data_IF_605156065919
#
_entry.id   IF_605156065919
#
_cell.length_a   1.000
_cell.length_b   1.000
_cell.length_c   1.000
_cell.angle_alpha   90.00
_cell.angle_beta   90.00
_cell.angle_gamma   90.00
#
_symmetry.space_group_name_H-M   'P 1'
#
loop_
_entity.id
_entity.type
_entity.pdbx_description
1 polymer ?
#
# COMPACT_ATOMS: atom_id res chain seq x y z
N UNK A 1 -0.92 12.34 -21.58
CA UNK A 1 -0.50 12.51 -19.55
C UNK A 1 -1.81 12.33 -19.45
N UNK A 2 -1.12 10.74 -18.87
CA UNK A 2 -2.46 10.04 -18.26
C UNK A 2 -2.30 9.96 -17.07
N UNK A 3 -3.73 10.71 -16.27
CA UNK A 3 -3.79 11.57 -15.09
C UNK A 3 -3.89 9.89 -14.06
N UNK A 4 -2.98 9.56 -13.11
CA UNK A 4 -3.43 8.59 -12.61
C UNK A 4 -3.80 9.31 -11.53
N UNK A 5 -5.25 9.90 -11.26
CA UNK A 5 -5.84 10.77 -11.00
C UNK A 5 -6.18 10.21 -8.94
N UNK A 6 -5.35 11.16 -8.12
CA UNK A 6 -5.42 10.88 -6.57
C UNK A 6 -6.57 9.68 -6.18
N UNK A 7 -7.68 9.40 -6.63
CA UNK A 7 -8.36 8.54 -5.98
C UNK A 7 -7.61 7.24 -6.40
N UNK A 8 -7.15 7.20 -7.33
CA UNK A 8 -6.27 5.48 -7.66
C UNK A 8 -5.08 5.13 -6.68
N UNK A 9 -4.27 6.55 -5.85
CA UNK A 9 -3.22 6.28 -5.17
C UNK A 9 -3.58 6.29 -3.81
N UNK A 10 -4.84 6.73 -3.46
CA UNK A 10 -5.59 6.61 -2.07
C UNK A 10 -6.24 5.43 -2.05
N UNK A 11 -6.63 4.54 -2.96
CA UNK A 11 -7.22 2.50 -3.04
C UNK A 11 -5.63 2.18 -3.13
N UNK A 12 -4.68 2.05 -3.87
CA UNK A 12 -3.57 1.67 -3.30
C UNK A 12 -2.91 1.88 -2.21
N UNK A 13 -2.73 3.24 -1.24
CA UNK A 13 -2.68 3.26 0.20
C UNK A 13 -3.40 2.21 1.43
N UNK A 14 -5.07 2.20 0.84
CA UNK A 14 -5.36 0.99 1.61
C UNK A 14 -4.90 -0.16 1.64
N UNK A 15 -4.11 -0.48 0.58
CA UNK A 15 -3.68 -1.82 0.47
C UNK A 15 -2.09 -2.29 1.61
N UNK A 16 -1.76 -1.23 1.62
CA UNK A 16 -0.70 -0.94 2.93
C UNK A 16 -1.06 -1.03 4.13
N UNK A 17 -2.30 -0.95 4.22
CA UNK A 17 -2.99 -1.21 5.76
C UNK A 17 -3.32 -3.76 5.94
N UNK A 18 -2.62 -3.97 4.28
CA UNK A 18 -3.00 -5.47 4.91
C UNK A 18 -1.62 -5.93 4.52
N UNK A 19 -0.93 -6.59 5.48
CA UNK A 19 0.37 -7.00 4.81
C UNK A 19 0.18 -8.37 4.13
N UNK A 20 1.37 -8.54 3.46
CA UNK A 20 1.43 -9.73 2.39
C UNK A 20 1.87 -10.74 3.40
N UNK A 21 1.01 -11.91 2.55
CA UNK A 21 1.22 -13.06 3.13
C UNK A 21 2.68 -13.98 3.39
N UNK A 22 3.31 -14.63 4.13
CA UNK A 22 4.79 -14.93 4.04
C UNK A 22 4.95 -15.78 2.99
N UNK A 23 3.86 -16.43 2.09
CA UNK A 23 4.10 -17.19 1.30
C UNK A 23 4.15 -16.54 -0.30
N UNK A 24 3.52 -15.35 0.20
CA UNK A 24 3.41 -14.82 -1.31
C UNK A 24 5.11 -14.06 -1.20
N UNK A 25 5.58 -13.54 0.14
CA UNK A 25 6.87 -12.81 0.50
C UNK A 25 7.94 -13.50 -0.09
N UNK A 26 7.77 -15.13 0.14
CA UNK A 26 8.84 -16.02 -0.40
C UNK A 26 8.68 -16.55 -1.83
N UNK A 27 7.54 -16.27 -2.44
CA UNK A 27 7.39 -16.36 -4.09
C UNK A 27 7.68 -15.28 -4.60
N UNK A 28 7.89 -13.88 -4.27
CA UNK A 28 8.39 -12.62 -4.98
C UNK A 28 10.33 -12.47 -4.85
N UNK A 29 10.57 -13.10 -3.45
CA UNK A 29 12.09 -13.16 -3.38
C UNK A 29 12.59 -14.59 -4.18
N UNK A 30 12.19 -15.52 -4.65
CA UNK A 30 12.34 -16.30 -5.63
C UNK A 30 11.93 -15.78 -7.01
N UNK A 31 11.49 -14.99 -7.55
CA UNK A 31 10.99 -14.33 -8.67
C UNK A 31 10.30 -15.16 -9.32
N UNK A 32 8.63 -15.48 -8.50
CA UNK A 32 7.23 -15.97 -9.23
C UNK A 32 6.95 -14.86 -9.12
N UNK A 33 5.80 -14.85 -10.04
CA UNK A 33 5.11 -13.62 -10.22
C UNK A 33 3.83 -13.54 -9.61
N UNK A 34 3.87 -12.53 -8.37
CA UNK A 34 2.50 -12.41 -7.01
C UNK A 34 2.53 -11.12 -7.57
N UNK A 35 0.60 -11.44 -8.07
CA UNK A 35 -0.62 -10.49 -8.68
C UNK A 35 -1.21 -9.98 -7.51
N UNK A 36 -1.99 -9.13 -7.41
CA UNK A 36 -2.49 -8.31 -6.58
C UNK A 36 -4.16 -9.01 -6.22
N UNK A 37 -4.41 -10.11 -7.55
CA UNK A 37 -5.30 -11.02 -7.20
C UNK A 37 -4.87 -11.78 -5.93
N UNK A 38 -3.59 -12.44 -5.98
CA UNK A 38 -3.15 -13.67 -5.28
C UNK A 38 -2.85 -13.00 -3.80
N UNK A 39 -2.66 -11.72 -3.48
CA UNK A 39 -2.78 -10.94 -2.13
C UNK A 39 -4.30 -10.97 -1.83
N UNK A 40 -5.46 -10.44 -2.95
CA UNK A 40 -6.72 -10.29 -2.30
C UNK A 40 -7.32 -11.53 -2.14
N UNK A 41 -7.07 -12.83 -2.82
CA UNK A 41 -7.76 -14.28 -2.33
C UNK A 41 -7.31 -14.66 -1.06
N UNK A 42 -5.98 -13.75 -0.24
CA UNK A 42 -5.88 -14.58 0.63
C UNK A 42 -6.11 -13.51 1.49
N UNK A 43 -6.81 -12.45 1.52
CA UNK A 43 -6.74 -11.83 2.72
C UNK A 43 -8.50 -11.50 2.72
N UNK A 44 -9.03 -11.46 1.54
CA UNK A 44 -10.44 -10.80 1.61
C UNK A 44 -11.51 -11.51 2.67
N UNK A 45 -11.35 -12.62 2.73
CA UNK A 45 -12.47 -13.30 3.36
C UNK A 45 -12.64 -12.76 5.20
N UNK A 46 -11.49 -12.14 5.48
CA UNK A 46 -11.36 -11.91 6.94
C UNK A 46 -12.51 -10.39 6.65
N UNK A 47 -12.42 -9.63 5.66
CA UNK A 47 -13.57 -8.35 5.74
C UNK A 47 -14.62 -8.69 5.40
N UNK A 48 -14.95 -9.79 4.61
CA UNK A 48 -16.38 -10.57 4.43
C UNK A 48 -16.66 -10.87 5.32
N UNK A 49 -16.58 -11.52 6.58
CA UNK A 49 -16.81 -12.15 7.59
C UNK A 49 -17.12 -11.13 8.52
N UNK A 50 -16.34 -10.11 8.58
CA UNK A 50 -16.59 -8.41 9.60
C UNK A 50 -17.57 -7.85 9.11
N UNK A 51 -17.99 -7.66 7.45
CA UNK A 51 -18.59 -6.73 6.87
C UNK A 51 -20.08 -7.71 6.79
N UNK A 52 -20.15 -8.37 6.82
CA UNK A 52 -21.35 -9.83 7.55
C UNK A 52 -22.01 -10.09 8.92
N UNK A 53 -20.96 -9.35 9.92
CA UNK A 53 -20.74 -9.29 11.29
C UNK A 53 -21.95 -7.83 11.60
N UNK A 54 -21.38 -6.70 10.50
CA UNK A 54 -21.71 -5.73 10.95
C UNK A 54 -20.62 -4.81 11.58
N UNK A 55 -18.91 -5.09 11.76
CA UNK A 55 -17.97 -4.48 12.55
C UNK A 55 -17.20 -4.13 11.65
N UNK A 56 -17.66 -3.42 10.49
CA UNK A 56 -16.34 -2.87 9.78
C UNK A 56 -16.00 -1.67 9.34
N UNK A 57 -15.19 -1.04 10.06
CA UNK A 57 -14.75 0.60 9.96
C UNK A 57 -14.98 0.89 8.76
N UNK A 58 -15.13 2.04 8.51
CA UNK A 58 -14.87 3.08 7.52
C UNK A 58 -13.60 2.30 6.74
N UNK A 59 -12.76 2.58 7.00
CA UNK A 59 -11.27 2.46 6.71
C UNK A 59 -11.00 0.97 6.16
N UNK A 60 -11.60 -0.36 6.75
CA UNK A 60 -11.41 -1.03 6.48
C UNK A 60 -12.67 -2.00 5.66
N UNK A 61 -13.75 -1.07 5.48
CA UNK A 61 -14.86 -0.87 4.05
C UNK A 61 -14.08 -0.45 2.77
N UNK A 62 -12.93 0.43 2.85
CA UNK A 62 -12.77 1.30 2.49
C UNK A 62 -11.03 0.27 1.44
N UNK A 63 -10.78 -0.49 2.48
CA UNK A 63 -9.87 -1.79 2.35
C UNK A 63 -10.71 -2.68 1.73
N UNK A 64 -11.67 -3.56 1.97
CA UNK A 64 -12.52 -4.53 1.01
C UNK A 64 -13.06 -3.74 0.16
N UNK A 65 -13.42 -2.55 -0.65
CA UNK A 65 -13.51 -2.29 -1.37
C UNK A 65 -12.45 -2.36 -2.52
N UNK A 66 -11.02 -2.13 -2.09
CA UNK A 66 -9.82 -2.43 -2.93
C UNK A 66 -9.57 -3.47 -3.42
N UNK A 67 -9.60 -4.56 -2.00
CA UNK A 67 -9.59 -5.81 -2.40
C UNK A 67 -10.37 -6.33 -3.24
N UNK A 68 -11.71 -6.05 -3.49
CA UNK A 68 -12.71 -6.40 -4.33
C UNK A 68 -11.89 -6.26 -5.90
N UNK A 69 -12.19 -5.34 -6.02
CA UNK A 69 -11.31 -4.80 -7.68
C UNK A 69 -9.56 -5.51 -7.71
N UNK A 70 -9.37 -6.13 -6.61
CA UNK A 70 -7.92 -6.62 -7.03
C UNK A 70 -8.44 -8.38 -7.08
N UNK A 71 -9.21 -8.41 -6.25
CA UNK A 71 -9.62 -10.27 -7.14
C UNK A 71 -10.53 -10.60 -8.18
N UNK A 72 -11.57 -9.47 -8.22
CA UNK A 72 -12.11 -9.41 -9.43
C UNK A 72 -12.32 -8.73 -10.62
N UNK A 73 -11.84 -7.45 -9.85
CA UNK A 73 -11.80 -6.32 -10.48
C UNK A 73 -11.11 -5.77 -12.02
N UNK A 74 -10.74 -3.99 -11.86
CA UNK A 74 -9.47 -3.59 -12.48
C UNK A 74 -8.41 -3.77 -12.24
N UNK A 75 -7.91 -4.46 -10.74
CA UNK A 75 -6.61 -4.31 -10.19
C UNK A 75 -6.14 -6.26 -10.72
N UNK A 76 -6.72 -6.67 -10.82
CA UNK A 76 -6.60 -8.45 -10.56
C UNK A 76 -5.25 -8.97 -11.29
N UNK A 77 -4.50 -8.26 -12.58
CA UNK A 77 -3.76 -8.48 -13.20
C UNK A 77 -2.29 -7.69 -13.14
N UNK A 78 -2.32 -6.78 -12.04
CA UNK A 78 -1.87 -5.95 -11.48
C UNK A 78 -0.58 -6.82 -10.62
N UNK A 79 0.98 -6.43 -11.10
CA UNK A 79 1.71 -7.51 -10.08
C UNK A 79 2.12 -6.83 -8.98
N UNK A 80 2.41 -7.49 -8.03
CA UNK A 80 3.73 -7.03 -7.07
C UNK A 80 5.16 -6.78 -7.33
N UNK A 81 5.62 -5.92 -7.51
CA UNK A 81 7.13 -6.13 -8.20
C UNK A 81 8.05 -5.70 -6.78
N UNK A 82 7.81 -5.36 -5.59
CA UNK A 82 8.71 -5.13 -4.14
C UNK A 82 7.16 -4.57 -2.95
N UNK A 83 7.49 -5.53 -2.08
CA UNK A 83 7.08 -5.24 -0.81
C UNK A 83 8.33 -5.02 0.46
N UNK A 84 7.82 -4.24 1.12
CA UNK A 84 8.81 -3.86 2.45
C UNK A 84 8.00 -4.06 3.78
N UNK A 85 7.75 -4.57 4.73
CA UNK A 85 7.52 -4.62 6.08
C UNK A 85 8.29 -4.01 6.98
N UNK A 86 8.24 -2.81 7.31
CA UNK A 86 9.51 -2.49 8.67
C UNK A 86 8.48 -1.61 10.16
N UNK A 87 6.89 -2.47 9.54
CA UNK A 87 5.89 -1.77 11.02
C UNK A 87 6.66 -1.95 12.02
N UNK A 88 7.28 -3.12 12.35
CA UNK A 88 7.83 -3.11 13.76
C UNK A 88 8.80 -2.30 14.17
N UNK A 89 9.46 -1.91 13.01
CA UNK A 89 10.87 -0.98 13.38
C UNK A 89 10.87 0.46 13.46
N UNK A 90 10.29 0.92 11.79
CA UNK A 90 10.07 1.84 11.01
C UNK A 90 9.08 2.46 11.12
N UNK A 91 7.99 1.41 11.33
CA UNK A 91 6.38 1.70 10.82
C UNK A 91 6.34 1.94 9.34
N UNK A 92 7.17 1.66 8.31
CA UNK A 92 7.29 1.32 7.25
C UNK A 92 6.48 0.03 6.84
N UNK A 93 5.32 0.53 5.74
CA UNK A 93 4.71 -0.93 5.03
C UNK A 93 4.87 -0.49 3.49
N UNK A 94 5.02 -0.53 2.64
CA UNK A 94 5.00 -0.12 1.21
C UNK A 94 5.19 -1.24 -0.42
N UNK A 95 4.49 -0.85 -0.98
CA UNK A 95 4.07 -2.16 -2.30
C UNK A 95 4.50 -0.80 -3.51
N UNK A 96 5.17 -2.16 -4.57
CA UNK A 96 5.85 -1.29 -5.86
C UNK A 96 4.86 -2.04 -6.27
N UNK A 97 3.94 -1.73 -7.18
CA UNK A 97 3.01 -2.03 -8.22
C UNK A 97 3.08 -2.48 -9.42
N UNK A 98 3.50 -2.91 -10.64
CA UNK A 98 3.40 -2.69 -11.74
C UNK A 98 1.64 -3.07 -12.32
N UNK A 99 1.28 -1.95 -12.96
CA UNK A 99 0.47 -2.14 -13.72
C UNK A 99 0.44 -2.43 -15.34
N UNK A 100 1.31 -2.06 -15.89
CA UNK A 100 1.74 -2.48 -17.20
C UNK A 100 3.67 -2.43 -17.20
N UNK A 101 4.51 -2.98 -18.14
CA UNK A 101 5.12 -3.15 -18.18
C UNK A 101 6.45 -2.10 -17.90
N UNK A 102 6.79 -1.97 -16.95
CA UNK A 102 7.12 -0.30 -17.07
C UNK A 102 6.73 0.78 -16.41
N UNK A 103 5.80 0.15 -15.63
CA UNK A 103 5.11 1.44 -15.28
C UNK A 103 4.70 1.02 -13.83
N UNK A 104 5.12 1.68 -12.99
CA UNK A 104 5.07 1.33 -11.32
C UNK A 104 4.09 2.50 -10.93
N UNK A 105 3.45 1.84 -9.97
CA UNK A 105 2.58 2.90 -8.76
C UNK A 105 3.32 2.37 -7.71
N UNK A 106 3.51 3.33 -6.89
CA UNK A 106 4.16 3.25 -5.47
C UNK A 106 3.40 3.33 -4.17
N UNK A 107 3.02 2.78 -3.34
CA UNK A 107 1.83 3.00 -2.08
C UNK A 107 2.81 2.46 -0.90
N UNK A 108 2.61 3.42 0.27
CA UNK A 108 2.79 3.08 1.75
C UNK A 108 1.56 3.70 2.77
N UNK A 109 1.99 2.88 3.65
CA UNK A 109 1.27 3.43 4.80
C UNK A 109 1.19 4.82 5.10
N UNK A 110 0.59 5.71 5.44
CA UNK A 110 0.73 6.96 5.71
C UNK A 110 1.32 7.37 7.12
N UNK A 111 2.58 8.17 7.79
CA UNK A 111 2.62 8.23 8.88
C UNK A 111 1.83 8.14 9.78
N UNK A 112 1.72 7.67 10.68
CA UNK A 112 1.19 7.41 12.24
C UNK A 112 1.75 8.48 12.96
N UNK A 113 1.55 9.83 13.16
CA UNK A 113 1.90 11.11 13.33
C UNK A 113 1.35 10.90 15.10
N UNK A 114 1.91 10.91 16.31
CA UNK A 114 0.64 10.60 17.46
C UNK A 114 0.21 12.28 18.05
N UNK A 115 -0.97 12.30 16.91
CA UNK A 115 -2.03 13.16 17.70
C UNK A 115 -2.51 14.16 17.05
N UNK A 116 -2.24 13.72 15.44
CA UNK A 116 -3.12 14.65 14.71
C UNK A 116 -4.47 14.22 13.99
N UNK A 117 -5.60 14.55 13.97
CA UNK A 117 -6.83 14.74 13.38
C UNK A 117 -6.35 14.26 11.81
N UNK A 118 -7.03 13.22 11.19
CA UNK A 118 -7.05 12.25 10.38
C UNK A 118 -7.79 12.72 9.07
N UNK A 119 -7.51 14.37 8.82
CA UNK A 119 -8.36 14.95 7.75
C UNK A 119 -7.38 16.20 6.37
N UNK A 120 -6.33 15.48 7.05
CA UNK A 120 -5.40 15.79 5.34
C UNK A 120 -4.38 15.02 4.34
N UNK A 121 -4.99 14.12 4.16
CA UNK A 121 -3.51 13.01 3.65
C UNK A 121 -3.21 13.35 2.03
N UNK A 122 -2.66 14.22 1.78
CA UNK A 122 -2.04 14.73 0.64
C UNK A 122 -1.33 16.23 0.90
N UNK A 123 -2.51 16.93 1.43
CA UNK A 123 -1.28 17.90 2.33
C UNK A 123 0.05 17.46 3.05
N UNK A 124 -0.20 16.65 4.33
CA UNK A 124 0.56 15.89 4.86
C UNK A 124 1.91 14.84 4.04
N UNK A 125 1.42 15.07 2.67
CA UNK A 125 3.15 14.48 1.79
C UNK A 125 3.68 15.36 1.13
N UNK A 126 2.87 16.60 0.61
CA UNK A 126 3.79 17.20 0.28
C UNK A 126 4.40 18.46 1.47
N UNK A 127 3.72 18.22 2.64
CA UNK A 127 4.66 18.84 4.38
C UNK A 127 5.62 17.76 4.51
N UNK A 128 5.42 16.44 4.37
CA UNK A 128 6.40 15.73 5.16
C UNK A 128 7.41 15.43 4.36
N UNK A 129 7.55 15.66 2.96
CA UNK A 129 8.59 16.12 1.75
C UNK A 129 9.10 17.63 1.69
N UNK A 130 8.65 18.55 2.56
CA UNK A 130 8.97 19.78 2.71
C UNK A 130 9.93 19.73 4.11
N UNK A 131 8.96 19.20 5.00
CA UNK A 131 9.64 19.27 6.62
C UNK A 131 11.33 18.35 6.12
N UNK A 132 11.36 17.77 5.56
CA UNK A 132 12.75 17.05 5.15
C UNK A 132 13.92 17.71 5.35
N UNK A 133 13.62 19.16 5.25
CA UNK A 133 14.44 19.95 5.73
C UNK A 133 15.10 20.32 6.51
N UNK A 134 14.38 20.02 7.78
CA UNK A 134 14.60 20.19 9.19
C UNK A 134 14.83 18.86 9.37
N UNK A 135 13.90 17.51 10.03
CA UNK A 135 14.05 16.53 10.42
C UNK A 135 13.59 15.47 10.21
N UNK A 136 14.72 14.23 9.57
CA UNK A 136 14.09 12.94 8.99
C UNK A 136 13.64 12.14 9.84
N UNK A 137 12.65 11.60 10.24
CA UNK A 137 12.31 10.65 11.03
C UNK A 137 12.76 8.77 10.27
N UNK A 138 12.46 7.85 10.77
CA UNK A 138 13.23 6.61 10.27
C UNK A 138 12.31 5.52 8.78
N UNK A 139 10.78 6.30 9.60
CA UNK A 139 9.82 6.07 8.18
C UNK A 139 10.07 6.71 6.86
N UNK A 140 10.34 8.04 7.37
CA UNK A 140 10.74 8.76 6.06
C UNK A 140 11.94 7.99 5.22
N UNK A 141 13.13 7.87 6.08
CA UNK A 141 14.12 7.86 5.43
C UNK A 141 13.97 5.82 5.05
N UNK A 142 13.42 4.79 5.30
CA UNK A 142 12.90 4.17 4.91
C UNK A 142 11.96 4.33 3.70
N UNK A 143 11.29 5.29 3.61
CA UNK A 143 9.94 5.27 2.17
C UNK A 143 11.34 5.73 1.17
N UNK A 144 12.46 6.36 1.13
CA UNK A 144 13.15 7.50 0.53
C UNK A 144 14.19 5.90 -0.21
N UNK A 145 14.69 5.37 0.93
CA UNK A 145 15.80 3.76 0.31
C UNK A 145 14.47 3.38 -0.71
N UNK A 146 13.23 2.45 0.11
CA UNK A 146 12.76 1.93 -0.65
C UNK A 146 12.23 2.46 -2.24
N UNK A 147 12.35 3.75 -2.57
CA UNK A 147 12.08 4.60 -3.87
C UNK A 147 13.31 4.49 -4.83
N UNK A 148 14.50 4.91 -4.09
CA UNK A 148 15.55 4.62 -4.83
C UNK A 148 15.90 2.93 -5.08
N UNK A 149 15.66 2.24 -4.39
CA UNK A 149 15.97 0.82 -4.90
C UNK A 149 14.87 0.31 -6.00
N UNK A 150 13.69 1.38 -5.93
CA UNK A 150 12.86 0.68 -6.95
C UNK A 150 12.80 1.36 -8.40
N UNK A 151 13.41 2.53 -8.22
CA UNK A 151 13.55 3.72 -9.25
C UNK A 151 15.06 3.87 -10.24
N UNK A 152 15.86 2.66 -9.78
CA UNK A 152 16.96 2.55 -10.95
C UNK A 152 16.87 1.57 -11.48
#
# INVERSE_FOLDING_TARGET
MSSIKDKTLGEFSNLSYTDLDPKLIEDLDIGVEVTLKDHADICIDYYLEREKSGNLSYQEQDILNVLKKCQSGEYKDYKIKKYENGNNKTGFVGYAIETKPGELIITSRGSEVPGEETDKGWEDWIDNVQISTKYETDQQKAAKDFLNEVGL
#
